data_IF_041761022617
#
_entry.id   IF_041761022617
#
_cell.length_a   1.000
_cell.length_b   1.000
_cell.length_c   1.000
_cell.angle_alpha   90.00
_cell.angle_beta   90.00
_cell.angle_gamma   90.00
#
_symmetry.space_group_name_H-M   'P 1'
#
loop_
_entity.id
_entity.type
_entity.pdbx_description
1 polymer ?
#
# COMPACT_ATOMS: atom_id res chain seq x y z
N UNK A 1 1.95 7.99 8.29
CA UNK A 1 0.93 6.96 7.35
C UNK A 1 -0.17 7.37 6.43
N UNK A 2 -0.66 6.88 5.37
CA UNK A 2 -2.14 7.45 5.01
C UNK A 2 -2.60 6.53 4.21
N UNK A 3 -3.91 5.94 4.43
CA UNK A 3 -4.87 4.96 4.08
C UNK A 3 -5.81 5.50 3.25
N UNK A 4 -5.73 5.25 1.99
CA UNK A 4 -7.36 5.66 1.37
C UNK A 4 -7.87 4.87 0.81
N UNK A 5 -9.31 4.77 0.48
CA UNK A 5 -10.28 3.64 -0.69
C UNK A 5 -10.58 4.41 -1.09
N UNK A 6 -10.68 3.73 -2.62
CA UNK A 6 -11.65 4.18 -3.69
C UNK A 6 -12.58 3.30 -3.87
N UNK A 7 -13.68 3.84 -3.86
CA UNK A 7 -15.11 2.82 -3.27
C UNK A 7 -15.34 2.27 -4.63
N UNK A 8 -15.80 3.18 -5.59
CA UNK A 8 -15.62 3.45 -6.86
C UNK A 8 -14.71 2.37 -7.89
N UNK A 9 -13.37 2.71 -7.52
CA UNK A 9 -12.66 1.24 -8.34
C UNK A 9 -11.93 0.29 -7.43
N UNK A 10 -12.70 -0.31 -6.54
CA UNK A 10 -12.13 -0.40 -5.26
C UNK A 10 -10.87 -0.71 -5.06
N UNK A 11 -10.58 0.14 -4.84
CA UNK A 11 -8.94 0.52 -4.54
C UNK A 11 -8.15 0.75 -3.01
N UNK A 12 -7.47 0.40 -2.61
CA UNK A 12 -6.89 1.14 -1.50
C UNK A 12 -5.60 0.84 -1.80
N UNK A 13 -5.05 2.77 -1.54
CA UNK A 13 -4.02 2.82 -1.44
C UNK A 13 -3.36 3.48 0.02
N UNK A 14 -2.27 3.08 -0.01
CA UNK A 14 -1.31 3.43 1.01
C UNK A 14 -0.11 3.77 1.02
N UNK A 15 -0.49 4.96 2.03
CA UNK A 15 1.56 5.80 1.75
C UNK A 15 1.87 5.35 3.07
N UNK A 16 3.41 5.11 2.91
CA UNK A 16 3.96 4.93 4.30
C UNK A 16 4.96 6.29 4.08
N UNK A 17 5.40 7.23 3.19
CA UNK A 17 6.09 7.78 3.85
C UNK A 17 6.20 8.93 3.03
N UNK A 18 6.72 10.43 3.22
CA UNK A 18 6.57 10.95 2.21
C UNK A 18 7.75 11.54 1.88
N UNK A 19 7.95 10.35 0.77
CA UNK A 19 9.48 10.87 -0.33
C UNK A 19 9.41 10.71 -1.76
N UNK A 20 9.83 11.46 -2.72
CA UNK A 20 9.48 11.38 -4.11
C UNK A 20 9.98 10.24 -4.36
N UNK A 21 8.90 9.87 -5.27
CA UNK A 21 8.73 8.67 -5.82
C UNK A 21 9.72 8.62 -7.27
N UNK A 22 10.68 7.53 -7.56
CA UNK A 22 11.47 7.89 -8.84
C UNK A 22 11.02 6.17 -9.73
N UNK A 23 10.19 5.32 -8.94
CA UNK A 23 9.84 3.56 -9.41
C UNK A 23 8.24 3.50 -8.94
N UNK A 24 7.64 2.87 -10.55
CA UNK A 24 6.54 2.28 -10.00
C UNK A 24 6.63 0.91 -10.55
N UNK A 25 6.51 -0.01 -10.02
CA UNK A 25 6.71 -1.67 -9.87
C UNK A 25 5.72 -2.49 -9.86
N UNK A 26 5.34 -3.63 -10.50
CA UNK A 26 4.11 -4.48 -9.98
C UNK A 26 4.39 -5.16 -9.67
N UNK A 27 3.89 -5.86 -8.17
CA UNK A 27 3.96 -6.72 -7.31
C UNK A 27 3.62 -8.14 -8.09
N UNK A 28 2.07 -7.71 -8.52
CA UNK A 28 1.04 -8.54 -9.33
C UNK A 28 0.06 -8.11 -9.81
N UNK A 29 -0.61 -9.10 -10.20
CA UNK A 29 -1.90 -8.18 -11.53
C UNK A 29 -2.80 -7.63 -10.21
N UNK A 30 -2.85 -7.50 -8.87
CA UNK A 30 -3.79 -6.48 -7.83
C UNK A 30 -2.66 -5.82 -7.49
N UNK A 31 -1.29 -5.60 -7.38
CA UNK A 31 -0.88 -4.60 -6.50
C UNK A 31 0.48 -4.40 -7.26
N UNK A 32 0.50 -2.38 -6.67
CA UNK A 32 1.52 -1.53 -7.58
C UNK A 32 2.87 -1.27 -6.09
N UNK A 33 3.59 -1.09 -6.12
CA UNK A 33 4.73 -0.36 -5.25
C UNK A 33 5.29 0.83 -6.16
N UNK A 34 5.04 2.08 -4.87
CA UNK A 34 5.41 3.12 -5.70
C UNK A 34 7.34 3.25 -4.28
N UNK A 35 8.29 3.47 -5.13
CA UNK A 35 9.70 3.41 -4.82
C UNK A 35 10.30 4.32 -4.70
N UNK A 36 11.08 4.82 -3.65
CA UNK A 36 12.07 6.19 -3.72
C UNK A 36 13.47 5.58 -4.49
N UNK A 37 14.34 6.59 -4.25
CA UNK A 37 15.95 6.73 -5.09
C UNK A 37 17.00 5.28 -4.88
N UNK A 38 16.57 4.70 -3.15
CA UNK A 38 16.97 4.12 -2.48
C UNK A 38 16.19 2.29 -3.14
N UNK A 39 15.20 2.58 -3.46
CA UNK A 39 14.79 1.08 -4.12
C UNK A 39 13.82 1.04 -2.49
N UNK A 40 13.29 1.72 -1.81
CA UNK A 40 12.55 1.42 -0.54
C UNK A 40 10.89 2.15 -0.66
N UNK A 41 10.17 1.06 -0.48
CA UNK A 41 8.86 1.36 -0.57
C UNK A 41 8.34 2.57 0.00
N UNK A 42 7.73 3.64 -1.02
CA UNK A 42 7.08 4.63 -0.69
C UNK A 42 5.34 4.57 -0.55
N UNK A 43 4.79 3.76 -1.33
CA UNK A 43 3.54 3.84 -1.16
C UNK A 43 2.58 2.14 -1.40
N UNK A 44 1.68 1.97 -1.64
CA UNK A 44 1.17 0.99 -2.18
C UNK A 44 0.18 0.96 -2.52
N UNK A 45 -0.56 0.42 -3.69
CA UNK A 45 -1.78 0.63 -4.24
C UNK A 45 -2.22 -1.05 -4.76
N UNK A 46 -3.22 -0.87 -4.14
CA UNK A 46 -4.02 -2.78 -4.20
C UNK A 46 -5.28 -2.48 -4.58
N UNK A 47 -5.40 -3.18 -5.60
CA UNK A 47 -6.69 -2.80 -6.58
C UNK A 47 -7.96 -4.48 -6.49
N UNK A 48 -8.71 -4.56 -6.09
CA UNK A 48 -9.52 -5.63 -6.09
C UNK A 48 -9.85 -5.60 -4.61
N UNK A 49 -9.24 -4.91 -3.79
CA UNK A 49 -9.20 -4.21 -2.32
C UNK A 49 -10.11 -5.64 -1.72
N UNK A 50 -11.38 -5.35 -1.91
CA UNK A 50 -12.26 -6.05 -1.37
C UNK A 50 -12.41 -7.74 -1.55
N UNK A 51 -11.87 -8.11 -2.24
CA UNK A 51 -11.52 -9.51 -2.40
C UNK A 51 -10.55 -10.12 -1.82
N UNK A 52 -9.39 -8.86 -1.67
CA UNK A 52 -7.97 -9.43 -1.33
C UNK A 52 -8.18 -9.04 0.32
N UNK A 53 -8.56 -7.91 0.90
CA UNK A 53 -8.17 -7.63 2.40
C UNK A 53 -9.59 -7.62 2.84
N UNK A 54 -9.95 -7.35 4.15
CA UNK A 54 -11.00 -7.36 4.90
C UNK A 54 -10.80 -5.67 5.41
N UNK A 55 -11.28 -4.54 4.88
CA UNK A 55 -11.42 -3.01 4.79
C UNK A 55 -12.22 -2.93 5.96
N UNK A 56 -12.76 -3.52 6.92
CA UNK A 56 -13.48 -3.40 7.90
C UNK A 56 -12.57 -3.34 8.98
N UNK A 57 -11.84 -4.42 8.66
CA UNK A 57 -10.39 -4.67 9.85
C UNK A 57 -9.16 -3.66 9.86
N UNK A 58 -8.79 -3.27 8.44
CA UNK A 58 -7.78 -2.58 8.82
C UNK A 58 -7.56 -1.23 9.54
N UNK A 59 -6.27 -1.10 10.30
CA UNK A 59 -6.43 -0.13 10.87
C UNK A 59 -4.96 0.29 11.18
N UNK A 60 -4.66 1.44 11.33
CA UNK A 60 -2.73 2.17 11.24
C UNK A 60 -2.27 1.25 12.22
N UNK A 61 -3.00 0.68 13.15
CA UNK A 61 -1.91 0.04 14.19
C UNK A 61 -1.44 -1.68 13.46
N UNK A 62 -2.34 -2.25 12.88
CA UNK A 62 -2.46 -3.22 11.84
C UNK A 62 -1.35 -3.33 11.04
N UNK A 63 -0.95 -2.06 10.21
CA UNK A 63 -0.22 -1.68 9.06
C UNK A 63 0.92 -1.42 9.43
N UNK A 64 0.99 -0.56 11.06
CA UNK A 64 2.50 -0.19 11.61
C UNK A 64 3.03 -1.50 12.06
N UNK A 65 2.92 -2.46 12.85
CA UNK A 65 3.10 -4.11 13.03
C UNK A 65 3.94 -5.12 11.84
N UNK A 66 3.41 -4.83 10.53
CA UNK A 66 3.99 -5.67 9.60
C UNK A 66 5.04 -5.37 9.14
N UNK A 67 5.72 -4.26 9.17
CA UNK A 67 7.26 -3.81 8.89
C UNK A 67 8.06 -4.62 9.93
N UNK A 68 7.42 -4.33 10.91
CA UNK A 68 8.40 -4.99 12.56
C UNK A 68 8.54 -6.46 11.90
N UNK A 69 7.19 -7.19 11.47
CA UNK A 69 7.15 -8.75 11.17
C UNK A 69 8.07 -9.11 9.86
N UNK A 70 8.34 -8.36 9.69
CA UNK A 70 8.83 -8.56 8.36
C UNK A 70 10.45 -8.46 7.84
N UNK A 71 10.95 -7.48 9.03
CA UNK A 71 12.23 -7.27 9.09
C UNK A 71 13.41 -7.65 10.26
#
# INVERSE_FOLDING_TARGET
MKIRYFADTDTLYVVFADRPIVETADLNDNALVDLDADGNVVALTLEHARALVDLSDISLRDLSAVPAATS
#
